data_IF_559193213669
#
_entry.id   IF_559193213669
#
_cell.length_a   1.000
_cell.length_b   1.000
_cell.length_c   1.000
_cell.angle_alpha   90.00
_cell.angle_beta   90.00
_cell.angle_gamma   90.00
#
_symmetry.space_group_name_H-M   'P 1'
#
loop_
_entity.id
_entity.type
_entity.pdbx_description
1 polymer ?
#
# COMPACT_ATOMS: atom_id res chain seq x y z
N UNK A 1 -13.71 1.65 -5.00
CA UNK A 1 -13.10 1.49 -3.83
C UNK A 1 -11.56 2.46 -4.00
N UNK A 2 -11.08 3.31 -2.65
CA UNK A 2 -9.77 3.99 -3.20
C UNK A 2 -8.85 3.75 -1.50
N UNK A 3 -7.53 2.17 -2.39
CA UNK A 3 -6.58 1.33 -1.32
C UNK A 3 -5.09 2.44 -1.45
N UNK A 4 -5.12 2.78 -0.55
CA UNK A 4 -3.06 2.86 -0.64
C UNK A 4 -2.66 1.71 0.09
N UNK A 5 -1.79 1.50 -0.78
CA UNK A 5 -0.76 0.28 -0.47
C UNK A 5 0.52 1.08 -0.13
N UNK A 6 1.20 0.08 1.16
CA UNK A 6 2.09 0.99 2.11
C UNK A 6 2.74 0.31 2.26
N UNK A 7 4.35 0.24 1.89
CA UNK A 7 5.48 -0.03 2.41
C UNK A 7 6.61 0.57 3.26
N UNK A 8 7.33 -0.14 4.09
CA UNK A 8 8.19 0.61 4.87
C UNK A 8 9.21 0.30 5.78
N UNK A 9 10.07 0.64 6.07
CA UNK A 9 11.10 0.03 6.87
C UNK A 9 10.84 0.27 8.46
N UNK A 10 11.67 -0.72 8.89
CA UNK A 10 11.59 -1.27 10.45
C UNK A 10 12.13 0.10 11.81
N UNK A 11 11.92 0.99 11.22
CA UNK A 11 12.67 2.41 12.05
C UNK A 11 11.87 3.57 10.94
N UNK A 12 10.69 3.14 10.34
CA UNK A 12 9.76 3.76 9.78
C UNK A 12 9.10 4.53 10.72
N UNK A 13 8.92 5.64 11.89
CA UNK A 13 7.79 6.11 12.67
C UNK A 13 6.23 6.27 12.15
N UNK A 14 5.31 6.12 13.59
CA UNK A 14 3.84 6.61 12.83
C UNK A 14 3.37 7.80 12.38
N UNK A 15 4.47 8.68 12.57
CA UNK A 15 3.81 10.27 12.24
C UNK A 15 4.59 10.52 10.87
N UNK A 16 5.41 9.21 10.27
CA UNK A 16 6.20 9.44 8.56
C UNK A 16 4.77 8.75 7.91
N UNK A 17 4.46 7.65 8.55
CA UNK A 17 3.24 6.67 8.25
C UNK A 17 2.19 7.33 7.47
N UNK A 18 1.68 8.33 9.17
CA UNK A 18 0.14 8.70 8.20
C UNK A 18 0.47 10.53 7.35
N UNK A 19 1.74 11.02 7.71
CA UNK A 19 2.37 11.88 6.56
C UNK A 19 2.46 11.30 5.40
N UNK A 20 2.77 10.42 4.94
CA UNK A 20 3.13 9.46 3.65
C UNK A 20 1.74 9.99 2.95
N UNK A 21 0.82 9.25 3.49
CA UNK A 21 -1.00 9.02 3.43
C UNK A 21 -1.69 10.44 3.06
N UNK A 22 -1.31 11.41 4.34
CA UNK A 22 -2.16 12.40 3.80
C UNK A 22 -2.49 12.80 2.83
N UNK A 23 -1.41 12.95 1.30
CA UNK A 23 -1.28 13.49 0.02
C UNK A 23 -2.04 12.68 -0.75
N UNK A 24 -2.15 11.57 -0.32
CA UNK A 24 -3.40 10.46 -1.29
C UNK A 24 -4.73 11.11 -0.83
N UNK A 25 -5.61 11.76 0.36
CA UNK A 25 -6.89 12.17 0.28
C UNK A 25 -7.36 11.09 0.83
N UNK A 26 -8.82 11.10 0.80
CA UNK A 26 -9.56 10.18 1.52
C UNK A 26 -9.38 8.88 0.71
N UNK A 27 -9.33 7.95 1.83
CA UNK A 27 -8.80 6.62 1.46
C UNK A 27 -10.27 5.60 2.14
N UNK A 28 -10.52 4.74 1.77
CA UNK A 28 -11.67 3.45 1.92
C UNK A 28 -10.89 2.57 3.10
N UNK A 29 -9.46 1.84 2.64
CA UNK A 29 -8.90 1.23 3.21
C UNK A 29 -7.30 1.33 2.46
N UNK A 30 -6.63 0.61 4.18
CA UNK A 30 -4.84 0.11 3.62
C UNK A 30 -4.65 -1.01 3.33
N UNK A 31 -3.65 -1.01 2.81
CA UNK A 31 -2.86 -2.21 2.38
C UNK A 31 -1.31 -2.74 2.60
N UNK A 32 -0.99 -3.97 3.19
CA UNK A 32 0.67 -3.97 3.28
C UNK A 32 0.70 -5.61 3.15
N UNK A 33 2.22 -5.97 3.24
CA UNK A 33 2.39 -7.52 3.64
C UNK A 33 1.78 -7.75 4.57
N UNK A 34 1.53 -9.21 4.77
CA UNK A 34 1.09 -9.93 5.95
C UNK A 34 2.11 -9.63 7.18
N UNK A 35 3.31 -9.29 7.25
CA UNK A 35 4.26 -9.35 8.25
C UNK A 35 4.19 -8.21 8.58
N UNK A 36 3.98 -7.12 7.67
CA UNK A 36 3.59 -5.76 8.41
C UNK A 36 2.77 -5.31 8.74
N UNK A 37 1.55 -6.27 8.51
CA UNK A 37 -0.09 -5.37 8.62
C UNK A 37 -0.34 -5.06 10.37
N UNK A 38 0.36 -6.18 11.06
CA UNK A 38 0.31 -5.62 12.56
C UNK A 38 1.03 -4.26 12.70
N UNK A 39 2.03 -3.66 12.76
CA UNK A 39 2.57 -2.82 12.59
C UNK A 39 1.95 -1.54 12.01
N UNK A 40 1.51 -1.64 10.83
CA UNK A 40 0.95 -0.66 10.42
C UNK A 40 -0.07 -0.10 10.69
N UNK A 41 -1.07 -1.44 11.04
CA UNK A 41 -2.34 -0.90 12.29
C UNK A 41 -2.42 -0.31 13.27
N UNK A 42 -1.25 -0.43 14.58
CA UNK A 42 -0.60 0.36 15.25
C UNK A 42 -0.40 1.71 15.02
N UNK A 43 0.34 1.90 13.71
CA UNK A 43 0.57 3.19 13.49
C UNK A 43 -0.53 4.36 12.60
N UNK A 44 -1.60 3.27 12.27
CA UNK A 44 -2.91 4.59 11.56
C UNK A 44 -3.79 4.17 12.16
N UNK A 45 -3.76 3.65 13.49
CA UNK A 45 -5.08 3.42 14.57
C UNK A 45 -5.90 4.29 14.71
N UNK A 46 -5.54 5.70 14.71
CA UNK A 46 -5.85 7.19 15.03
C UNK A 46 -6.89 7.71 13.86
N UNK A 47 -6.75 6.85 12.51
CA UNK A 47 -6.78 7.32 11.35
C UNK A 47 -8.68 6.22 10.79
N UNK A 48 -8.84 5.44 12.02
CA UNK A 48 -9.78 4.45 11.83
C UNK A 48 -9.85 4.03 10.43
N UNK A 49 -8.83 3.58 9.69
CA UNK A 49 -9.21 3.26 8.66
C UNK A 49 -8.77 2.06 8.15
N UNK A 50 -9.23 0.20 8.20
CA UNK A 50 -9.42 -0.88 8.23
C UNK A 50 -7.33 -1.10 7.08
N UNK A 51 -7.06 -2.16 7.65
CA UNK A 51 -5.80 -2.71 7.38
C UNK A 51 -5.63 -3.79 6.91
N UNK A 52 -5.70 -4.16 5.38
CA UNK A 52 -5.94 -5.60 4.30
C UNK A 52 -4.46 -5.59 4.48
N UNK A 53 -4.13 -7.31 5.15
CA UNK A 53 -2.69 -8.08 4.73
C UNK A 53 -2.80 -8.76 3.46
N UNK A 54 -2.06 -8.39 2.63
CA UNK A 54 -2.29 -9.56 1.30
C UNK A 54 -1.20 -9.91 0.60
N UNK A 55 -1.09 -10.83 -0.14
CA UNK A 55 -0.26 -11.91 -1.03
C UNK A 55 0.20 -10.82 -1.94
N UNK A 56 1.56 -10.20 -2.32
CA UNK A 56 1.91 -9.70 -3.59
C UNK A 56 2.71 -10.42 -4.78
N UNK A 57 2.97 -11.36 -4.55
CA UNK A 57 3.63 -12.35 -5.60
C UNK A 57 3.23 -12.33 -6.99
N UNK A 58 3.82 -12.34 -7.99
CA UNK A 58 3.07 -12.66 -9.18
C UNK A 58 2.39 -11.47 -10.02
N UNK A 59 1.93 -10.17 -8.76
CA UNK A 59 1.28 -9.15 -9.29
C UNK A 59 1.55 -8.16 -10.31
N UNK A 60 1.33 -8.07 -11.01
CA UNK A 60 2.32 -7.05 -12.31
C UNK A 60 2.42 -5.65 -11.73
N UNK A 61 2.90 -5.04 -11.57
CA UNK A 61 3.14 -3.69 -11.44
C UNK A 61 4.25 -2.82 -12.24
N UNK A 62 3.80 -1.73 -12.69
CA UNK A 62 4.48 -0.60 -13.74
C UNK A 62 5.72 -0.48 -13.40
N UNK A 63 6.13 -0.09 -11.92
CA UNK A 63 7.41 0.13 -10.86
C UNK A 63 7.76 -1.38 -10.83
N UNK A 64 9.06 -1.38 -11.78
CA UNK A 64 10.05 -2.74 -11.31
C UNK A 64 11.36 -2.29 -10.66
N UNK A 65 11.60 -2.49 -9.08
CA UNK A 65 12.88 -2.62 -8.77
C UNK A 65 13.36 -4.47 -8.13
N UNK A 66 14.72 -4.17 -9.49
CA UNK A 66 15.02 -5.60 -9.20
C UNK A 66 15.34 -6.64 -7.74
N UNK A 67 15.34 -5.98 -6.57
CA UNK A 67 15.88 -6.17 -5.62
C UNK A 67 14.31 -7.04 -4.90
N UNK A 68 12.76 -6.08 -5.23
CA UNK A 68 11.66 -6.43 -4.54
C UNK A 68 11.23 -7.70 -5.76
N UNK A 69 11.04 -7.79 -6.69
CA UNK A 69 10.97 -8.78 -7.58
C UNK A 69 11.65 -9.88 -7.40
N UNK A 70 12.91 -10.00 -6.75
CA UNK A 70 13.91 -11.42 -6.24
C UNK A 70 13.38 -11.37 -4.35
N UNK A 71 12.85 -10.69 -3.82
CA UNK A 71 12.28 -10.64 -2.34
C UNK A 71 11.15 -11.29 -2.55
N UNK A 72 9.90 -10.44 -3.37
CA UNK A 72 8.34 -10.37 -3.28
C UNK A 72 7.81 -10.87 -4.75
N UNK A 73 8.49 -11.33 -5.79
CA UNK A 73 7.85 -11.92 -6.78
C UNK A 73 7.06 -10.78 -7.47
N UNK A 74 7.31 -9.61 -6.84
CA UNK A 74 6.47 -8.14 -7.63
C UNK A 74 7.75 -6.91 -8.04
N UNK A 75 7.59 -6.03 -8.75
CA UNK A 75 7.94 -5.36 -9.25
C UNK A 75 8.09 -3.32 -7.97
N UNK A 76 6.93 -3.84 -7.08
CA UNK A 76 7.02 -3.00 -5.89
C UNK A 76 5.46 -3.33 -5.43
N UNK A 77 6.10 -3.61 -3.80
CA UNK A 77 5.15 -4.36 -2.90
C UNK A 77 4.05 -2.87 -2.76
N UNK A 78 4.55 -2.07 -2.37
CA UNK A 78 3.35 -0.22 -2.19
C UNK A 78 2.01 -0.78 -3.54
N UNK A 79 2.59 -0.38 -4.88
CA UNK A 79 1.55 -0.61 -6.22
C UNK A 79 1.02 -2.10 -6.02
N UNK A 80 1.58 -3.06 -5.72
CA UNK A 80 0.93 -4.40 -6.00
C UNK A 80 -0.40 -4.80 -4.83
N UNK A 81 0.58 -4.25 -3.59
CA UNK A 81 -0.84 -4.40 -2.19
C UNK A 81 -1.79 -3.31 -2.49
N UNK A 82 -1.80 -2.27 -3.00
CA UNK A 82 -2.61 -1.40 -2.92
C UNK A 82 -4.02 -1.74 -4.48
N UNK A 83 -3.46 -2.75 -5.60
CA UNK A 83 -4.11 -3.38 -6.26
C UNK A 83 -5.03 -4.35 -6.43
N UNK A 84 -4.12 -5.40 -4.99
CA UNK A 84 -5.21 -6.43 -4.67
C UNK A 84 -6.07 -6.26 -3.83
N UNK A 85 -5.52 -5.24 -2.95
CA UNK A 85 -6.90 -4.69 -1.85
C UNK A 85 -7.78 -4.32 -2.51
N UNK A 86 -7.66 -3.24 -3.64
CA UNK A 86 -8.65 -2.34 -4.51
C UNK A 86 -9.70 -3.39 -5.59
N UNK A 87 -9.45 -4.72 -5.12
CA UNK A 87 -10.30 -5.72 -5.87
C UNK A 87 -9.85 -5.46 -7.72
N UNK A 88 -10.71 -6.29 -8.38
CA UNK A 88 -10.80 -6.36 -9.44
C UNK A 88 -10.72 -5.31 -10.39
N UNK A 89 -10.11 -5.20 -11.61
CA UNK A 89 -10.19 -3.58 -12.22
C UNK A 89 -9.26 -3.04 -11.84
N UNK A 90 -9.24 -2.85 -10.40
CA UNK A 90 -8.16 -1.82 -9.91
C UNK A 90 -6.87 -1.20 -10.69
N UNK A 91 -6.62 0.28 -11.21
CA UNK A 91 -5.79 0.91 -11.56
C UNK A 91 -5.35 1.52 -10.56
N UNK A 92 -3.89 1.92 -10.90
CA UNK A 92 -3.15 3.08 -10.29
C UNK A 92 -3.39 4.34 -10.38
N UNK A 93 -3.93 5.17 -9.18
CA UNK A 93 -3.92 6.15 -9.77
C UNK A 93 -3.20 7.27 -8.84
N UNK A 94 -2.06 6.83 -8.23
CA UNK A 94 -0.88 7.43 -7.57
C UNK A 94 0.29 6.33 -7.95
N UNK A 95 0.98 6.42 -9.02
CA UNK A 95 2.11 5.20 -8.58
C UNK A 95 3.23 5.17 -8.10
N UNK A 96 4.00 4.37 -7.53
CA UNK A 96 5.12 4.21 -6.34
C UNK A 96 5.49 5.46 -5.97
N UNK A 97 4.81 6.24 -4.86
CA UNK A 97 5.85 7.51 -4.65
C UNK A 97 6.97 7.03 -2.78
N UNK A 98 8.28 7.36 -3.27
CA UNK A 98 8.62 7.45 -2.22
C UNK A 98 8.76 8.82 -1.00
N UNK A 99 8.52 8.33 0.20
CA UNK A 99 8.43 9.13 1.20
C UNK A 99 9.87 9.10 2.04
N UNK A 100 9.84 9.85 3.27
CA UNK A 100 10.96 10.24 3.97
C UNK A 100 10.39 9.03 5.01
N UNK A 101 11.44 8.90 6.01
CA UNK A 101 11.61 7.62 6.71
C UNK A 101 11.33 6.25 6.28
N UNK A 102 11.61 6.32 4.92
CA UNK A 102 11.74 4.96 4.81
C UNK A 102 10.88 4.58 4.60
N UNK A 103 9.07 5.36 4.14
CA UNK A 103 7.97 4.94 3.76
C UNK A 103 8.03 5.03 2.15
N UNK A 104 7.12 4.03 1.89
CA UNK A 104 6.80 3.76 -0.07
C UNK A 104 5.02 3.77 -0.25
N UNK A 105 4.61 4.60 -0.95
CA UNK A 105 2.99 4.33 -0.95
C UNK A 105 2.63 4.73 -2.49
N UNK A 106 1.78 4.38 -2.67
CA UNK A 106 0.89 3.66 -3.70
C UNK A 106 -0.73 3.90 -3.68
N UNK A 107 -1.10 4.48 -4.57
CA UNK A 107 -3.18 4.41 -4.59
C UNK A 107 -3.30 3.71 -6.37
N UNK A 108 -4.56 2.73 -5.89
CA UNK A 108 -5.30 2.08 -6.23
C UNK A 108 -6.64 2.88 -6.44
N UNK A 109 -7.36 2.90 -7.68
CA UNK A 109 -8.91 3.22 -7.82
C UNK A 109 -9.61 1.76 -8.25
N UNK A 110 -10.58 1.49 -7.76
CA UNK A 110 -11.61 0.24 -8.46
C UNK A 110 -13.18 1.28 -8.49
N UNK A 111 -14.17 0.85 -9.43
CA UNK A 111 -15.22 1.12 -9.80
C UNK A 111 -15.55 0.06 -8.57
N UNK A 112 -16.18 0.62 -7.71
CA UNK A 112 -17.07 -0.56 -6.43
C UNK A 112 -17.73 -1.05 -7.11
N UNK A 113 -17.79 -2.73 -7.13
CA UNK A 113 -19.18 -3.52 -7.05
C UNK A 113 -19.78 -2.53 -5.95
N UNK A 114 -20.75 -2.18 -5.67
CA UNK A 114 -21.68 -2.00 -4.46
C UNK A 114 -22.21 -3.31 -4.81
N UNK A 115 -21.91 -4.11 -3.29
CA UNK A 115 -23.21 -5.16 -2.63
C UNK A 115 -23.25 -5.01 -1.73
#
# INVERSE_FOLDING_TARGET
>A
MRVAGVGFRAAATAAEIVAALAPLGRLDALATLPEKAAALRAAVAPLGLPVRAVAVAGVPTPTRAPRILAAHGTGSVAEAAALVAAGPGARLAVPRRICPGGVTVALALSEGETE
#
